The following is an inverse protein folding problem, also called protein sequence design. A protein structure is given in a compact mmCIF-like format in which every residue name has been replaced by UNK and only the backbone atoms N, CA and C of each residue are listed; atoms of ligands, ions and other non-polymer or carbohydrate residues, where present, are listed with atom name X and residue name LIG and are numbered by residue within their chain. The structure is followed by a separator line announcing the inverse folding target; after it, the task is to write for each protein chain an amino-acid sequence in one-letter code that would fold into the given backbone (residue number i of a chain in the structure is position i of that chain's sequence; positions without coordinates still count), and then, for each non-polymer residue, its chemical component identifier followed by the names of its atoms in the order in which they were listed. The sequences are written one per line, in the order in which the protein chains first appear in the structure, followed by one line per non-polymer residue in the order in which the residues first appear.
data_IF_499038237829
#
_entry.id   IF_499038237829
#
_cell.length_a   1.000
_cell.length_b   1.000
_cell.length_c   1.000
_cell.angle_alpha   90.00
_cell.angle_beta   90.00
_cell.angle_gamma   90.00
#
_symmetry.space_group_name_H-M   'P 1'
#
loop_
_entity.id
_entity.type
_entity.pdbx_description
1 polymer ?
#
# COMPACT_ATOMS: atom_id res chain seq x y z
N UNK A 1 9.23 -23.71 -4.92
CA UNK A 1 10.78 -23.10 -4.25
C UNK A 1 11.23 -21.91 -5.14
N UNK A 2 11.35 -20.98 -4.90
CA UNK A 2 11.94 -19.15 -6.03
C UNK A 2 13.05 -20.05 -6.53
N UNK A 3 13.41 -19.80 -7.54
CA UNK A 3 14.40 -19.36 -8.73
C UNK A 3 15.68 -18.74 -7.78
N UNK A 4 16.92 -18.95 -7.67
CA UNK A 4 17.58 -18.26 -7.13
C UNK A 4 17.89 -16.76 -7.37
N UNK A 5 17.39 -16.75 -8.64
CA UNK A 5 17.67 -15.36 -9.25
C UNK A 5 16.17 -14.47 -8.91
N UNK A 6 15.74 -14.75 -7.84
CA UNK A 6 14.54 -14.14 -7.65
C UNK A 6 14.55 -13.35 -6.26
N UNK A 7 13.95 -12.31 -6.30
CA UNK A 7 13.92 -11.28 -5.52
C UNK A 7 12.67 -11.35 -4.68
N UNK A 8 12.46 -11.23 -3.27
CA UNK A 8 11.53 -10.80 -2.61
C UNK A 8 11.62 -9.66 -2.03
N UNK A 9 10.25 -8.80 -2.14
CA UNK A 9 10.26 -7.31 -1.60
C UNK A 9 9.60 -7.38 -0.54
N UNK A 10 9.78 -7.08 0.50
CA UNK A 10 9.28 -6.99 1.93
C UNK A 10 8.90 -5.65 1.92
N UNK A 11 7.61 -5.12 2.27
CA UNK A 11 7.01 -3.68 1.84
C UNK A 11 6.31 -3.56 3.61
N UNK A 12 5.84 -4.20 4.63
CA UNK A 12 5.21 -4.36 5.76
C UNK A 12 5.57 -5.99 6.42
N UNK A 13 4.75 -5.62 7.47
CA UNK A 13 4.57 -6.88 8.56
C UNK A 13 3.67 -7.01 9.42
N UNK A 14 2.70 -7.29 8.26
CA UNK A 14 1.51 -7.80 9.24
C UNK A 14 1.27 -8.50 10.44
N UNK A 15 1.99 -9.50 10.17
CA UNK A 15 1.78 -10.42 11.42
C UNK A 15 2.62 -10.04 12.73
N UNK A 16 4.05 -9.11 12.86
CA UNK A 16 4.53 -8.58 13.94
C UNK A 16 5.92 -9.61 13.94
N UNK A 17 6.06 -10.35 13.33
CA UNK A 17 6.77 -11.73 13.34
C UNK A 17 8.55 -10.96 12.03
N UNK A 18 9.17 -11.21 12.93
CA UNK A 18 10.68 -11.16 11.50
C UNK A 18 10.72 -11.93 10.41
N UNK A 19 10.95 -11.43 9.33
CA UNK A 19 10.83 -12.13 8.55
C UNK A 19 12.48 -12.59 8.28
N UNK A 20 12.30 -14.32 8.46
CA UNK A 20 13.67 -15.00 8.45
C UNK A 20 13.82 -15.89 7.31
N UNK A 21 14.73 -15.72 6.38
CA UNK A 21 15.19 -16.48 5.30
C UNK A 21 16.27 -17.33 5.60
N UNK A 22 16.11 -18.49 5.19
CA UNK A 22 17.62 -19.66 5.90
C UNK A 22 17.87 -20.15 4.27
N UNK A 23 17.51 -20.07 3.53
CA UNK A 23 17.71 -20.39 1.76
C UNK A 23 17.88 -19.57 1.20
N UNK A 24 19.11 -20.05 0.28
CA UNK A 24 19.47 -19.13 -0.76
C UNK A 24 18.63 -18.71 -2.12
N UNK A 25 17.52 -19.22 -2.24
CA UNK A 25 16.72 -19.60 -3.17
C UNK A 25 16.00 -18.08 -3.56
N UNK A 26 16.32 -16.83 -2.88
CA UNK A 26 15.97 -15.43 -3.68
C UNK A 26 16.69 -14.32 -2.88
N UNK A 27 17.28 -13.18 -3.04
CA UNK A 27 17.61 -12.03 -2.68
C UNK A 27 16.27 -11.02 -1.71
N UNK A 28 16.54 -10.93 -0.72
CA UNK A 28 15.36 -10.50 -0.16
C UNK A 28 15.73 -8.60 -0.28
N UNK A 29 14.55 -7.74 -0.13
CA UNK A 29 14.60 -6.32 -0.09
C UNK A 29 13.65 -6.07 0.71
N UNK A 30 14.06 -5.14 1.52
CA UNK A 30 13.57 -4.15 2.06
C UNK A 30 12.56 -2.73 1.12
N UNK A 31 11.45 -2.27 1.15
CA UNK A 31 11.26 -1.70 0.48
C UNK A 31 10.21 -0.55 1.63
N UNK A 32 10.64 0.79 1.86
CA UNK A 32 10.12 2.21 2.49
C UNK A 32 9.93 3.26 1.49
N UNK A 33 8.75 3.03 1.11
CA UNK A 33 7.79 4.48 0.75
C UNK A 33 8.82 5.76 0.77
N UNK A 34 8.72 6.15 2.48
CA UNK A 34 9.51 6.63 3.13
C UNK A 34 10.99 6.84 2.46
N UNK A 35 11.63 5.90 2.38
CA UNK A 35 13.07 6.03 2.01
C UNK A 35 13.59 6.08 0.78
N UNK A 36 12.24 5.89 -0.20
CA UNK A 36 12.49 5.53 -1.74
C UNK A 36 12.01 6.89 -2.21
N UNK A 37 11.16 7.98 -1.52
CA UNK A 37 10.91 9.28 -2.00
C UNK A 37 11.99 10.44 -1.95
N UNK A 38 12.93 10.52 -1.22
CA UNK A 38 14.14 11.64 -0.94
C UNK A 38 14.77 10.94 -2.13
N UNK A 39 15.18 10.12 -2.72
CA UNK A 39 16.29 9.92 -3.89
C UNK A 39 15.52 10.34 -5.24
N UNK A 40 14.39 10.52 -5.25
CA UNK A 40 13.90 10.61 -6.60
C UNK A 40 13.94 11.94 -6.96
N UNK A 41 14.36 12.65 -8.35
CA UNK A 41 14.05 14.32 -8.57
C UNK A 41 12.65 14.43 -9.01
N UNK A 42 12.44 15.81 -8.33
CA UNK A 42 11.25 16.01 -8.72
C UNK A 42 10.47 15.88 -9.99
N UNK A 43 11.25 15.75 -11.12
CA UNK A 43 10.80 14.95 -12.27
C UNK A 43 10.49 13.87 -12.26
N UNK A 44 11.42 13.02 -11.52
CA UNK A 44 10.98 11.46 -11.61
C UNK A 44 9.77 11.00 -10.71
N UNK A 45 9.85 12.25 -9.88
CA UNK A 45 8.58 11.68 -9.45
C UNK A 45 7.49 11.90 -9.46
N UNK A 46 7.60 13.19 -10.37
CA UNK A 46 6.02 13.62 -11.46
C UNK A 46 6.15 12.49 -12.52
N UNK A 47 6.79 11.71 -13.19
CA UNK A 47 6.77 11.08 -13.84
C UNK A 47 6.23 9.52 -13.96
N UNK A 48 6.45 9.39 -12.15
CA UNK A 48 5.99 8.25 -11.54
C UNK A 48 4.57 8.47 -11.60
N UNK A 49 3.92 9.28 -10.87
CA UNK A 49 2.59 9.45 -11.40
C UNK A 49 1.51 9.97 -12.41
N UNK A 50 2.25 10.42 -13.36
CA UNK A 50 1.69 10.71 -14.54
C UNK A 50 1.54 8.98 -15.22
N UNK A 51 2.81 7.88 -15.07
CA UNK A 51 2.18 6.69 -15.13
C UNK A 51 1.10 6.24 -14.35
N UNK A 52 1.27 6.31 -12.80
CA UNK A 52 -0.21 5.72 -12.09
C UNK A 52 -1.40 6.11 -12.96
N UNK A 53 -1.52 7.80 -13.16
CA UNK A 53 -2.88 7.93 -13.73
C UNK A 53 -3.25 7.83 -14.81
N UNK A 54 -2.31 7.21 -15.59
CA UNK A 54 -2.77 6.65 -16.64
C UNK A 54 -3.26 5.66 -16.92
N UNK A 55 -2.76 4.41 -15.94
CA UNK A 55 -3.39 2.75 -15.23
C UNK A 55 -4.52 2.67 -14.47
N UNK A 56 -4.86 4.05 -13.73
CA UNK A 56 -6.00 3.88 -12.83
C UNK A 56 -7.64 3.87 -13.66
N UNK A 57 -7.76 4.16 -14.77
CA UNK A 57 -8.84 3.45 -15.07
C UNK A 57 -9.59 2.44 -15.51
N UNK A 58 -8.45 1.57 -15.54
CA UNK A 58 -8.40 -0.11 -15.69
C UNK A 58 -7.81 -0.75 -14.62
N UNK A 59 -7.60 -0.08 -13.60
CA UNK A 59 -7.14 -0.48 -12.18
C UNK A 59 -8.87 -1.12 -11.54
N UNK A 60 -8.82 -2.15 -11.28
CA UNK A 60 -9.97 -2.82 -10.81
C UNK A 60 -9.97 -2.18 -8.68
N UNK A 61 -10.36 -1.62 -8.31
CA UNK A 61 -10.19 -1.14 -6.81
C UNK A 61 -11.60 -1.78 -6.39
N UNK A 62 -11.10 -2.14 -4.96
CA UNK A 62 -11.71 -2.51 -4.26
C UNK A 62 -13.08 -1.10 -3.55
N UNK A 63 -14.30 -1.86 -3.81
CA UNK A 63 -15.53 -0.71 -3.50
C UNK A 63 -15.26 0.30 -2.02
N UNK A 64 -15.74 1.30 -2.21
CA UNK A 64 -15.59 2.03 -1.34
C UNK A 64 -16.61 2.38 -0.35
N UNK A 65 -16.35 2.47 0.84
CA UNK A 65 -17.18 3.23 2.14
C UNK A 65 -16.87 4.20 1.99
N UNK A 66 -17.72 5.51 2.39
CA UNK A 66 -17.67 6.84 2.95
C UNK A 66 -18.28 6.90 3.77
N UNK A 67 -17.53 7.53 5.19
CA UNK A 67 -18.20 7.94 6.26
C UNK A 67 -17.85 8.90 6.12
N UNK A 68 -18.62 10.47 6.68
CA UNK A 68 -18.79 11.28 7.40
C UNK A 68 -17.28 11.96 7.91
N UNK A 69 -16.69 13.20 7.99
CA UNK A 69 -15.71 13.33 8.66
C UNK A 69 -15.98 13.50 10.30
N UNK A 70 -17.40 14.24 10.29
CA UNK A 70 -17.71 13.55 11.68
C UNK A 70 -17.78 12.34 12.72
N UNK A 71 -17.85 11.72 11.90
CA UNK A 71 -17.94 10.01 12.32
C UNK A 71 -16.51 9.32 12.35
N UNK A 72 -15.35 9.99 12.08
CA UNK A 72 -14.26 10.04 11.67
C UNK A 72 -13.69 8.65 12.95
N UNK A 73 -14.16 8.49 13.88
CA UNK A 73 -14.03 7.11 15.21
C UNK A 73 -14.80 6.12 14.15
N UNK A 74 -15.62 6.18 13.84
CA UNK A 74 -16.38 5.08 13.63
C UNK A 74 -15.65 4.57 11.84
N UNK A 75 -15.12 5.66 11.48
CA UNK A 75 -14.31 4.95 10.43
C UNK A 75 -12.86 4.58 10.71
N UNK A 76 -12.28 4.97 11.65
CA UNK A 76 -10.95 4.52 12.27
C UNK A 76 -11.61 2.83 12.43
N UNK A 77 -12.74 2.60 13.38
CA UNK A 77 -13.33 1.29 13.55
C UNK A 77 -13.39 0.24 12.52
N UNK A 78 -14.46 0.72 11.58
CA UNK A 78 -14.26 -0.04 10.06
C UNK A 78 -13.43 -0.30 9.67
N UNK A 79 -12.14 0.75 9.53
CA UNK A 79 -10.33 0.11 8.78
C UNK A 79 -10.23 -0.66 9.50
N UNK A 80 -10.41 -1.05 11.02
CA UNK A 80 -9.74 -2.11 11.69
C UNK A 80 -10.36 -3.11 11.55
N UNK A 81 -11.52 -3.41 10.97
CA UNK A 81 -12.08 -5.02 10.80
C UNK A 81 -11.54 -5.94 10.11
N UNK A 82 -10.98 -7.07 10.69
CA UNK A 82 -10.23 -8.09 9.63
C UNK A 82 -10.85 -8.67 8.73
N UNK A 83 -10.46 -8.31 7.19
CA UNK A 83 -11.14 -9.06 6.28
C UNK A 83 -12.47 -8.05 5.65
N UNK A 84 -12.27 -6.72 6.14
CA UNK A 84 -12.89 -5.71 5.57
C UNK A 84 -13.14 -5.77 3.94
N UNK A 85 -13.91 -5.68 3.32
CA UNK A 85 -14.09 -6.11 1.44
C UNK A 85 -14.02 -4.90 0.57
N UNK A 86 -13.73 -3.93 1.75
CA UNK A 86 -13.80 -2.01 1.14
C UNK A 86 -12.80 -1.07 1.57
N UNK A 87 -12.42 -0.17 0.86
CA UNK A 87 -11.78 0.91 1.39
C UNK A 87 -12.78 1.59 2.38
N UNK A 88 -12.40 2.12 3.40
CA UNK A 88 -12.83 3.55 4.03
C UNK A 88 -12.43 4.68 3.48
N UNK A 89 -13.09 5.93 3.28
CA UNK A 89 -12.85 6.85 3.03
C UNK A 89 -13.59 8.12 3.40
N UNK A 90 -12.84 9.14 4.32
CA UNK A 90 -13.36 11.01 4.81
C UNK A 90 -14.46 11.04 3.79
N UNK A 91 -15.62 11.45 4.26
CA UNK A 91 -15.98 12.32 3.01
C UNK A 91 -16.23 13.96 4.50
N UNK A 92 -15.64 14.74 3.50
CA UNK A 92 -15.16 15.97 4.13
C UNK A 92 -16.67 16.64 3.80
N UNK A 93 -17.34 16.47 2.40
CA UNK A 93 -18.77 16.93 2.53
C UNK A 93 -20.31 16.96 3.17
N UNK A 94 -20.01 15.91 4.00
CA UNK A 94 -21.38 15.63 4.41
C UNK A 94 -21.18 15.98 6.32
N UNK A 95 -21.96 17.09 6.55
CA UNK A 95 -22.17 17.74 7.75
C UNK A 95 -23.81 18.22 7.99
#
# INVERSE_FOLDING_TARGET
MLPGSSTLISYGLLSGRPLTQTRGSATVRKFHLREALPTLSVAAWRAAFDEIWQRLPTTSQPPAQRIALNDWREAIAAAGQPGRGGKILLDFTAG
#
